data_IF_893989954849
#
_entry.id   IF_893989954849
#
_cell.length_a   1.000
_cell.length_b   1.000
_cell.length_c   1.000
_cell.angle_alpha   90.00
_cell.angle_beta   90.00
_cell.angle_gamma   90.00
#
_symmetry.space_group_name_H-M   'P 1'
#
loop_
_entity.id
_entity.type
_entity.pdbx_description
1 polymer ?
#
# COMPACT_ATOMS: atom_id res chain seq x y z
N UNK A 1 3.77 17.70 -67.90
CA UNK A 1 5.24 17.48 -67.61
C UNK A 1 5.22 17.65 -66.70
N UNK A 2 6.37 16.79 -65.74
CA UNK A 2 6.59 16.77 -64.20
C UNK A 2 5.70 17.01 -63.30
N UNK A 3 5.96 16.37 -61.94
CA UNK A 3 7.14 15.24 -61.78
C UNK A 3 6.65 14.96 -60.27
N UNK A 4 7.38 13.43 -60.22
CA UNK A 4 7.62 12.95 -59.42
C UNK A 4 7.55 13.16 -57.58
N UNK A 5 7.04 13.02 -56.60
CA UNK A 5 6.65 13.17 -55.01
C UNK A 5 6.98 12.06 -54.27
N UNK A 6 7.12 10.84 -54.73
CA UNK A 6 7.21 9.72 -53.53
C UNK A 6 7.94 9.85 -52.33
N UNK A 7 6.67 10.05 -51.19
CA UNK A 7 7.37 10.04 -49.76
C UNK A 7 7.08 8.54 -49.64
N UNK A 8 7.99 7.80 -49.77
CA UNK A 8 8.26 6.40 -48.77
C UNK A 8 8.41 7.19 -46.97
N UNK A 9 7.39 6.22 -46.56
CA UNK A 9 7.60 5.80 -44.97
C UNK A 9 7.50 4.86 -45.06
N UNK A 10 9.29 4.89 -44.87
CA UNK A 10 10.01 3.75 -44.51
C UNK A 10 9.20 3.37 -43.10
N UNK A 11 8.55 1.74 -43.29
CA UNK A 11 8.74 0.82 -42.34
C UNK A 11 9.84 0.73 -41.78
N UNK A 12 10.17 1.35 -40.73
CA UNK A 12 11.16 0.59 -39.96
C UNK A 12 10.64 -0.68 -39.33
N UNK A 13 11.18 -1.69 -40.19
CA UNK A 13 10.90 -3.29 -39.95
C UNK A 13 11.72 -4.04 -38.98
N UNK A 14 11.64 -3.38 -37.43
CA UNK A 14 11.54 -3.97 -36.32
C UNK A 14 12.42 -5.62 -36.56
N UNK A 15 13.65 -5.62 -37.13
CA UNK A 15 13.91 -6.82 -37.34
C UNK A 15 13.67 -7.66 -35.92
N UNK A 16 12.94 -8.39 -36.05
CA UNK A 16 12.43 -9.53 -34.96
C UNK A 16 13.29 -10.29 -35.02
N UNK A 17 14.23 -10.52 -33.81
CA UNK A 17 15.32 -11.27 -33.67
C UNK A 17 14.75 -12.72 -33.65
N UNK A 18 14.62 -13.51 -34.50
CA UNK A 18 14.14 -14.89 -33.93
C UNK A 18 14.73 -15.72 -33.35
N UNK A 19 14.67 -15.85 -31.79
CA UNK A 19 15.56 -16.61 -31.14
C UNK A 19 15.66 -18.12 -32.05
N UNK A 20 16.89 -18.38 -32.16
CA UNK A 20 16.84 -19.46 -32.70
C UNK A 20 16.62 -20.52 -32.38
N UNK A 21 15.91 -21.80 -32.87
CA UNK A 21 14.81 -22.66 -32.89
C UNK A 21 15.46 -23.27 -31.60
N UNK A 22 14.13 -23.33 -30.83
CA UNK A 22 14.77 -24.53 -29.85
C UNK A 22 14.92 -26.00 -30.53
N UNK A 23 15.73 -26.19 -30.30
CA UNK A 23 16.80 -27.43 -30.95
C UNK A 23 16.54 -28.94 -30.43
N UNK A 24 16.81 -28.89 -29.55
CA UNK A 24 16.45 -30.38 -28.86
C UNK A 24 14.68 -30.59 -28.33
N UNK A 25 14.73 -31.64 -28.44
CA UNK A 25 13.26 -32.57 -28.05
C UNK A 25 13.20 -32.09 -26.08
N UNK A 26 14.14 -32.79 -25.66
CA UNK A 26 14.37 -31.86 -24.25
C UNK A 26 13.75 -30.94 -23.75
N UNK A 27 14.56 -29.68 -24.59
CA UNK A 27 13.90 -28.25 -24.49
C UNK A 27 12.36 -27.98 -24.56
N UNK A 28 12.27 -28.37 -26.09
CA UNK A 28 10.31 -28.28 -26.10
C UNK A 28 9.97 -29.15 -24.62
N UNK A 29 9.96 -30.20 -24.21
CA UNK A 29 9.15 -30.77 -22.80
C UNK A 29 9.27 -29.78 -21.80
N UNK A 30 10.87 -29.61 -21.77
CA UNK A 30 10.93 -28.27 -20.51
C UNK A 30 9.88 -27.19 -20.64
N UNK A 31 10.04 -26.53 -22.02
CA UNK A 31 8.89 -25.67 -21.64
C UNK A 31 7.87 -25.73 -21.88
N UNK A 32 7.45 -27.26 -22.48
CA UNK A 32 5.90 -27.12 -22.39
C UNK A 32 5.36 -27.47 -20.29
N UNK A 33 6.02 -28.40 -19.97
CA UNK A 33 6.29 -28.26 -18.56
C UNK A 33 6.55 -27.48 -17.71
N UNK A 34 7.43 -26.54 -17.87
CA UNK A 34 6.94 -24.85 -17.24
C UNK A 34 5.87 -24.37 -17.49
N UNK A 35 5.35 -24.32 -19.15
CA UNK A 35 4.01 -24.00 -19.28
C UNK A 35 2.92 -24.18 -18.43
N UNK A 36 3.00 -25.15 -18.18
CA UNK A 36 2.15 -25.89 -17.27
C UNK A 36 2.02 -25.60 -15.72
N UNK A 37 3.09 -26.08 -15.50
CA UNK A 37 3.38 -25.43 -14.30
C UNK A 37 2.92 -23.52 -13.70
N UNK A 38 3.27 -22.92 -14.96
CA UNK A 38 3.16 -21.31 -14.69
C UNK A 38 1.42 -21.48 -14.34
N UNK A 39 0.39 -21.94 -15.39
CA UNK A 39 -0.79 -22.16 -15.41
C UNK A 39 -1.30 -22.93 -14.38
N UNK A 40 -1.13 -23.85 -13.94
CA UNK A 40 -1.42 -24.13 -12.20
C UNK A 40 -1.24 -23.71 -11.34
N UNK A 41 0.08 -22.65 -11.25
CA UNK A 41 0.36 -22.13 -10.18
C UNK A 41 -0.70 -20.51 -10.18
N UNK A 42 -1.12 -20.34 -11.21
CA UNK A 42 -2.24 -18.82 -11.49
C UNK A 42 -3.05 -19.14 -11.04
N UNK A 43 -3.36 -20.26 -11.70
CA UNK A 43 -5.32 -21.38 -10.70
C UNK A 43 -5.35 -21.38 -9.47
N UNK A 44 -3.91 -22.22 -8.56
CA UNK A 44 -3.28 -22.16 -7.44
C UNK A 44 -3.56 -21.04 -6.51
N UNK A 45 -2.62 -19.86 -6.65
CA UNK A 45 -3.14 -18.39 -6.22
C UNK A 45 -3.85 -17.56 -6.66
N UNK A 46 -4.62 -18.50 -6.93
CA UNK A 46 -6.05 -17.50 -7.59
C UNK A 46 -5.60 -15.89 -8.24
N UNK A 47 -4.32 -15.83 -9.09
CA UNK A 47 -3.75 -14.92 -9.93
C UNK A 47 -4.79 -14.34 -11.17
N UNK A 48 -4.80 -12.96 -10.63
CA UNK A 48 -5.73 -12.32 -11.39
C UNK A 48 -4.95 -12.21 -13.20
N UNK A 49 -6.02 -12.62 -14.52
CA UNK A 49 -5.58 -12.89 -15.58
C UNK A 49 -4.67 -11.05 -15.83
N UNK A 50 -5.32 -10.28 -15.34
CA UNK A 50 -4.53 -9.19 -16.25
C UNK A 50 -3.96 -8.04 -14.92
N UNK A 51 -3.26 -7.61 -15.08
CA UNK A 51 -2.79 -6.51 -14.15
C UNK A 51 -1.36 -6.68 -13.38
N UNK A 52 -0.84 -5.46 -12.79
CA UNK A 52 0.47 -5.91 -11.44
C UNK A 52 -0.21 -6.89 -10.53
N UNK A 53 0.32 -7.46 -10.00
CA UNK A 53 0.03 -8.56 -8.75
C UNK A 53 1.57 -9.12 -8.42
N UNK A 54 0.97 -9.33 -6.95
CA UNK A 54 2.05 -9.80 -6.16
C UNK A 54 1.99 -11.39 -6.12
N UNK A 55 1.39 -12.32 -6.30
CA UNK A 55 1.35 -13.62 -6.78
C UNK A 55 1.47 -13.61 -8.38
N UNK A 56 1.56 -13.23 -9.39
CA UNK A 56 2.48 -13.46 -10.90
C UNK A 56 3.53 -12.71 -10.33
N UNK A 57 4.06 -12.29 -9.91
CA UNK A 57 5.72 -12.25 -9.32
C UNK A 57 5.83 -13.38 -8.79
N UNK A 58 5.60 -13.99 -7.67
CA UNK A 58 5.47 -15.07 -7.02
C UNK A 58 5.87 -16.28 -8.13
N UNK A 59 4.95 -16.48 -8.94
CA UNK A 59 4.92 -17.81 -9.69
C UNK A 59 6.15 -17.38 -10.72
N UNK A 60 6.41 -16.40 -11.36
CA UNK A 60 7.42 -16.03 -12.49
C UNK A 60 8.51 -15.92 -12.00
N UNK A 61 8.74 -15.75 -10.78
CA UNK A 61 10.42 -15.86 -9.82
C UNK A 61 10.37 -17.48 -9.52
N UNK A 62 9.31 -18.12 -9.15
CA UNK A 62 9.87 -19.55 -9.05
C UNK A 62 9.71 -20.35 -10.75
N UNK A 63 8.91 -19.90 -11.26
CA UNK A 63 9.28 -20.22 -12.76
C UNK A 63 10.97 -20.30 -13.73
N UNK A 64 10.81 -19.01 -13.08
CA UNK A 64 12.48 -18.69 -13.46
C UNK A 64 13.61 -19.47 -12.41
N UNK A 65 13.59 -19.72 -11.66
CA UNK A 65 14.63 -20.95 -11.09
C UNK A 65 14.40 -22.19 -11.67
N UNK A 66 13.63 -22.67 -11.94
CA UNK A 66 13.10 -23.65 -12.61
C UNK A 66 14.31 -23.53 -14.17
N UNK A 67 14.26 -22.68 -14.82
CA UNK A 67 14.99 -22.36 -16.01
C UNK A 67 16.64 -22.04 -15.67
N UNK A 68 17.26 -21.45 -14.37
CA UNK A 68 18.00 -21.40 -13.86
C UNK A 68 18.91 -22.91 -13.76
N UNK A 69 17.39 -23.80 -13.50
CA UNK A 69 18.08 -25.00 -13.11
C UNK A 69 18.40 -25.96 -14.46
N UNK A 70 17.25 -26.21 -15.20
CA UNK A 70 17.47 -26.32 -16.37
C UNK A 70 18.54 -25.97 -17.26
N UNK A 71 18.82 -24.42 -17.42
CA UNK A 71 19.88 -24.22 -18.09
C UNK A 71 20.98 -23.46 -17.64
N UNK A 72 22.10 -24.67 -17.20
CA UNK A 72 23.26 -25.51 -16.91
C UNK A 72 24.24 -24.50 -17.45
N UNK A 73 24.41 -24.12 -18.29
CA UNK A 73 25.83 -23.51 -19.07
C UNK A 73 25.62 -21.96 -18.74
N UNK A 74 24.03 -21.08 -18.48
CA UNK A 74 24.34 -20.02 -18.71
C UNK A 74 23.58 -19.62 -16.65
N UNK A 75 23.62 -20.45 -16.20
CA UNK A 75 23.32 -20.65 -14.54
C UNK A 75 23.58 -19.07 -13.66
N UNK A 76 24.98 -19.31 -14.28
CA UNK A 76 25.58 -18.02 -13.29
C UNK A 76 24.96 -16.79 -13.89
N UNK A 77 24.73 -16.36 -15.32
CA UNK A 77 24.62 -15.10 -15.61
C UNK A 77 23.07 -14.41 -15.10
N UNK A 78 22.47 -15.98 -15.27
CA UNK A 78 20.47 -16.14 -15.25
C UNK A 78 20.40 -15.81 -13.38
N UNK A 79 20.91 -16.59 -12.92
CA UNK A 79 20.61 -15.89 -11.24
C UNK A 79 21.55 -14.25 -11.28
N UNK A 80 22.39 -14.02 -11.56
CA UNK A 80 22.68 -12.65 -11.70
C UNK A 80 21.91 -11.61 -12.21
N UNK A 81 20.79 -11.89 -13.30
CA UNK A 81 19.79 -11.06 -13.42
C UNK A 81 18.76 -11.17 -12.99
N UNK A 82 18.45 -12.55 -12.32
CA UNK A 82 17.55 -13.11 -11.26
C UNK A 82 17.45 -12.07 -9.97
N UNK A 83 18.84 -12.06 -9.66
CA UNK A 83 19.31 -11.13 -8.68
C UNK A 83 18.78 -9.76 -8.42
N UNK A 84 19.44 -8.92 -9.70
CA UNK A 84 19.10 -7.49 -9.90
C UNK A 84 18.10 -7.40 -9.83
N UNK A 85 17.16 -7.76 -10.84
CA UNK A 85 15.52 -8.17 -10.17
C UNK A 85 15.05 -7.68 -8.95
N UNK A 86 15.29 -8.72 -8.41
CA UNK A 86 15.00 -9.51 -6.71
C UNK A 86 14.94 -8.36 -5.74
N UNK A 87 16.22 -7.57 -5.90
CA UNK A 87 17.17 -6.60 -5.32
C UNK A 87 15.83 -5.14 -5.67
N UNK A 88 15.24 -5.21 -7.04
CA UNK A 88 14.77 -3.65 -7.41
C UNK A 88 13.37 -3.79 -6.75
N UNK A 89 12.84 -5.17 -7.01
CA UNK A 89 11.66 -5.29 -6.74
C UNK A 89 11.47 -4.54 -5.05
N UNK A 90 12.84 -5.81 -4.29
CA UNK A 90 12.54 -5.29 -2.89
C UNK A 90 13.13 -3.89 -2.62
N UNK A 91 13.57 -3.40 -3.23
CA UNK A 91 13.53 -1.32 -3.01
C UNK A 91 12.37 -1.03 -3.35
N UNK A 92 11.59 -1.36 -4.33
CA UNK A 92 10.15 -0.57 -4.19
C UNK A 92 9.62 -0.90 -3.37
N UNK A 93 8.97 -2.01 -2.92
CA UNK A 93 8.29 -2.57 -1.74
C UNK A 93 8.85 -1.49 -0.67
N UNK A 94 10.42 -1.11 -0.35
CA UNK A 94 10.65 -1.08 0.74
C UNK A 94 9.76 0.57 0.74
N UNK A 95 10.50 1.44 -0.40
CA UNK A 95 9.97 2.72 -1.06
C UNK A 95 8.38 3.12 -0.59
N UNK A 96 7.73 1.87 -0.74
CA UNK A 96 6.65 2.58 -0.67
C UNK A 96 5.65 2.20 1.04
N UNK A 97 6.48 0.83 1.69
CA UNK A 97 6.58 1.18 2.86
C UNK A 97 6.48 2.19 3.75
N UNK A 98 7.87 2.99 3.54
CA UNK A 98 8.60 4.12 3.91
C UNK A 98 7.55 5.20 3.65
N UNK A 99 7.24 5.18 2.25
CA UNK A 99 6.23 6.60 1.87
C UNK A 99 4.90 6.16 3.16
N UNK A 100 4.93 5.03 2.97
CA UNK A 100 3.50 4.75 3.98
C UNK A 100 2.98 5.15 5.19
N UNK A 101 4.61 5.30 6.23
CA UNK A 101 4.77 5.07 7.19
C UNK A 101 4.75 6.79 7.42
N UNK A 102 5.59 6.93 6.48
CA UNK A 102 6.28 8.52 6.04
C UNK A 102 4.59 9.27 6.65
N UNK A 103 3.56 9.36 6.07
CA UNK A 103 1.99 9.81 5.55
C UNK A 103 1.41 9.55 6.87
N UNK A 104 1.80 8.27 7.68
CA UNK A 104 0.98 7.99 8.20
C UNK A 104 1.24 8.46 9.99
N UNK A 105 2.83 9.07 10.39
CA UNK A 105 2.58 10.22 10.90
C UNK A 105 3.08 11.48 10.73
N UNK A 106 2.68 12.14 9.40
CA UNK A 106 2.25 13.19 9.32
C UNK A 106 0.82 13.40 9.46
N UNK A 107 0.10 12.40 9.19
CA UNK A 107 -1.28 12.60 9.82
C UNK A 107 -1.47 12.15 11.44
N UNK A 108 -0.69 11.67 11.81
CA UNK A 108 -1.23 11.67 13.33
C UNK A 108 -0.66 12.99 14.34
N UNK A 109 0.26 13.65 13.21
CA UNK A 109 1.21 14.68 13.89
C UNK A 109 0.03 16.26 13.65
N UNK A 110 -0.69 15.86 11.93
CA UNK A 110 -1.41 17.35 11.86
C UNK A 110 -2.83 16.99 12.84
N UNK A 111 -3.14 16.00 13.66
CA UNK A 111 -4.44 15.41 14.25
C UNK A 111 -4.11 15.87 15.61
N UNK A 112 -2.55 16.08 16.08
CA UNK A 112 -1.95 16.10 17.50
C UNK A 112 -2.86 17.24 17.95
N UNK A 113 -2.63 18.84 17.56
CA UNK A 113 -3.33 20.27 17.73
C UNK A 113 -4.80 19.75 18.03
N UNK A 114 -5.88 19.42 16.94
CA UNK A 114 -6.82 19.70 17.60
C UNK A 114 -7.62 18.26 18.70
N UNK A 115 -6.55 16.76 18.28
CA UNK A 115 -6.68 16.31 19.67
C UNK A 115 -6.51 16.83 21.06
N UNK A 116 -5.90 17.87 20.78
CA UNK A 116 -5.27 18.05 22.40
C UNK A 116 -5.99 19.86 22.94
N UNK A 117 -6.50 20.13 21.88
CA UNK A 117 -7.69 21.24 22.16
C UNK A 117 -8.92 20.73 22.55
N UNK A 118 -9.47 19.62 21.90
CA UNK A 118 -10.16 18.76 22.53
C UNK A 118 -10.35 18.87 23.65
N UNK A 119 -8.87 17.78 24.27
CA UNK A 119 -8.73 17.54 25.68
C UNK A 119 -8.64 18.69 26.77
N UNK A 120 -8.20 19.55 25.97
CA UNK A 120 -8.00 20.92 27.26
C UNK A 120 -9.66 21.28 27.30
N UNK A 121 -10.58 21.59 26.10
CA UNK A 121 -11.69 22.24 26.07
C UNK A 121 -12.35 21.16 26.95
N UNK A 122 -12.24 19.94 26.91
CA UNK A 122 -13.23 19.03 28.07
C UNK A 122 -12.79 19.00 29.73
N UNK A 123 -11.25 19.10 29.93
CA UNK A 123 -10.74 19.27 31.20
C UNK A 123 -11.25 20.53 31.86
N UNK A 124 -11.70 21.69 30.93
CA UNK A 124 -12.17 23.12 31.65
C UNK A 124 -13.34 22.88 31.89
N UNK A 125 -14.59 22.05 31.26
CA UNK A 125 -15.76 21.55 31.38
C UNK A 125 -16.23 20.75 32.34
N UNK A 126 -15.16 19.75 32.22
CA UNK A 126 -15.33 19.31 33.51
C UNK A 126 -14.46 19.66 35.08
N UNK A 127 -13.70 20.61 35.12
CA UNK A 127 -13.56 21.37 36.29
C UNK A 127 -14.87 21.90 36.86
N UNK A 128 -15.68 22.51 35.73
CA UNK A 128 -16.69 23.66 35.87
C UNK A 128 -17.75 23.04 36.46
N UNK A 129 -18.10 21.56 35.99
CA UNK A 129 -19.07 20.75 36.42
C UNK A 129 -18.69 20.32 37.67
N UNK A 130 -17.71 20.26 38.36
CA UNK A 130 -16.80 19.71 40.04
C UNK A 130 -17.30 20.70 40.30
N UNK A 131 -16.44 21.66 40.36
CA UNK A 131 -17.17 23.16 41.09
C UNK A 131 -18.59 23.74 41.30
N UNK A 132 -18.90 23.44 40.20
CA UNK A 132 -20.55 24.06 40.36
C UNK A 132 -21.39 22.35 41.37
N UNK A 133 -21.33 21.44 41.07
CA UNK A 133 -21.20 20.18 42.34
C UNK A 133 -20.73 20.65 43.40
N UNK A 134 -19.90 20.84 43.88
CA UNK A 134 -18.85 20.82 45.20
C UNK A 134 -20.11 22.43 45.65
N UNK A 135 -20.19 23.60 45.09
CA UNK A 135 -20.68 24.78 45.75
C UNK A 135 -22.30 24.00 46.15
N UNK A 136 -23.29 23.48 45.17
CA UNK A 136 -24.48 22.83 44.93
C UNK A 136 -24.31 22.04 46.09
N UNK A 137 -23.61 21.22 46.61
CA UNK A 137 -23.27 20.29 48.21
C UNK A 137 -22.97 21.09 49.07
N UNK A 138 -22.23 21.66 49.33
CA UNK A 138 -21.92 23.07 50.40
C UNK A 138 -23.11 23.54 50.41
N UNK A 139 -23.94 24.47 49.45
CA UNK A 139 -25.33 25.18 49.84
C UNK A 139 -26.47 24.56 50.43
N UNK A 140 -26.46 22.82 50.03
CA UNK A 140 -27.39 21.80 50.68
C UNK A 140 -27.36 21.62 51.87
N UNK A 141 -26.22 21.63 52.43
CA UNK A 141 -25.37 21.00 53.61
C UNK A 141 -25.63 22.20 54.38
N UNK A 142 -25.35 23.62 54.52
CA UNK A 142 -25.16 24.52 55.03
C UNK A 142 -26.59 25.37 55.22
N UNK A 143 -27.81 24.30 54.85
CA UNK A 143 -28.69 25.23 55.20
C UNK A 143 -30.18 24.27 55.64
N UNK A 144 -30.35 23.54 56.11
CA UNK A 144 -32.22 23.27 56.63
C UNK A 144 -33.16 23.41 56.62
N UNK A 145 -32.88 24.93 56.26
CA UNK A 145 -34.66 25.31 56.19
C UNK A 145 -34.08 26.69 55.02
N UNK A 146 -34.29 26.45 53.89
CA UNK A 146 -34.57 27.63 53.14
C UNK A 146 -35.76 26.88 52.09
N UNK A 147 -36.69 27.40 51.41
CA UNK A 147 -37.65 26.95 50.27
C UNK A 147 -36.87 27.12 48.72
N UNK A 148 -37.02 26.08 47.88
CA UNK A 148 -36.46 25.85 46.55
C UNK A 148 -36.30 27.10 45.83
N UNK A 149 -37.24 28.25 45.92
CA UNK A 149 -37.70 29.63 45.37
C UNK A 149 -36.52 30.54 45.55
N UNK A 150 -35.77 30.28 46.78
CA UNK A 150 -34.38 31.31 46.75
C UNK A 150 -33.47 30.96 46.06
N UNK A 151 -33.43 29.73 45.46
CA UNK A 151 -31.95 29.20 44.48
C UNK A 151 -31.62 30.16 43.32
N UNK A 152 -30.48 30.50 43.57
CA UNK A 152 -29.84 31.23 42.88
C UNK A 152 -30.04 30.68 41.14
N UNK A 153 -30.38 31.40 40.18
CA UNK A 153 -30.42 30.19 38.70
C UNK A 153 -28.82 30.15 38.46
N UNK A 154 -28.79 28.96 37.87
CA UNK A 154 -27.13 28.62 37.36
C UNK A 154 -27.09 29.56 36.04
N UNK A 155 -26.18 30.36 35.89
CA UNK A 155 -25.78 31.40 35.19
C UNK A 155 -25.23 30.28 34.20
N UNK A 156 -26.01 29.86 33.01
CA UNK A 156 -25.71 29.17 32.02
C UNK A 156 -25.08 30.45 30.91
N UNK A 157 -23.70 30.16 30.60
CA UNK A 157 -23.19 31.25 29.37
C UNK A 157 -23.41 30.62 28.02
N UNK A 158 -24.14 31.06 27.24
CA UNK A 158 -24.20 30.38 26.20
C UNK A 158 -23.12 30.83 25.31
N UNK A 159 -23.01 30.25 24.36
CA UNK A 159 -21.24 29.70 23.54
C UNK A 159 -20.98 31.18 22.85
#
# INVERSE_FOLDING_TARGET
MSGAGNLHHSAEESERRTLPPIKSASDKYFLESLGEYIQHEMERLMCPDEGPDEQRYIIYSSAFDKVIEYATAYKTILTSIKKEYDEFVCAIKKSECDAKLAHGKLKAMVAQPTSLMYCKRRAVQLQERQENHYHFSTWHNAAPEYSISSMPKPCFVPF
#
